data_IF_199466887502
#
_entry.id   IF_199466887502
#
_cell.length_a   1.000
_cell.length_b   1.000
_cell.length_c   1.000
_cell.angle_alpha   90.00
_cell.angle_beta   90.00
_cell.angle_gamma   90.00
#
_symmetry.space_group_name_H-M   'P 1'
#
loop_
_entity.id
_entity.type
_entity.pdbx_description
1 polymer ?
#
# COMPACT_ATOMS: atom_id res chain seq x y z
N UNK A 1 4.99 -0.79 -25.25
CA UNK A 1 4.13 0.77 -25.17
C UNK A 1 2.74 0.30 -23.94
N UNK A 2 2.72 -1.06 -24.04
CA UNK A 2 1.60 -1.21 -22.34
C UNK A 2 2.20 -0.72 -20.85
N UNK A 3 3.50 -1.40 -20.85
CA UNK A 3 4.55 -1.57 -19.74
C UNK A 3 4.30 -0.11 -19.13
N UNK A 4 4.21 0.45 -19.57
CA UNK A 4 4.64 2.30 -18.82
C UNK A 4 3.35 2.48 -18.46
N UNK A 5 2.20 2.00 -19.06
CA UNK A 5 0.63 2.26 -18.50
C UNK A 5 0.63 1.61 -17.15
N UNK A 6 1.12 0.22 -17.14
CA UNK A 6 0.84 -0.75 -16.04
C UNK A 6 1.84 -0.42 -14.69
N UNK A 7 3.27 0.27 -15.32
CA UNK A 7 4.09 0.96 -13.73
C UNK A 7 3.40 2.47 -13.51
N UNK A 8 2.91 3.18 -14.58
CA UNK A 8 2.17 4.53 -14.15
C UNK A 8 0.78 3.91 -12.77
N UNK A 9 -0.25 3.09 -13.14
CA UNK A 9 -1.31 2.51 -12.50
C UNK A 9 -0.55 1.95 -11.16
N UNK A 10 0.28 1.41 -11.23
CA UNK A 10 1.15 0.61 -9.84
C UNK A 10 1.78 1.95 -9.38
N UNK A 11 2.36 2.75 -9.98
CA UNK A 11 3.01 4.09 -8.81
C UNK A 11 1.71 4.73 -8.41
N UNK A 12 0.43 5.07 -9.32
CA UNK A 12 -0.56 5.61 -8.57
C UNK A 12 -1.12 4.91 -7.19
N UNK A 13 -1.66 3.53 -7.30
CA UNK A 13 -2.11 2.87 -6.37
C UNK A 13 -1.17 2.74 -5.19
N UNK A 14 0.25 2.78 -5.21
CA UNK A 14 0.98 2.41 -4.60
C UNK A 14 1.10 3.77 -3.52
N UNK A 15 1.34 5.04 -4.24
CA UNK A 15 1.04 6.11 -3.76
C UNK A 15 -0.47 6.64 -2.46
N UNK A 16 -1.26 6.35 -3.44
CA UNK A 16 -2.93 5.76 -2.80
C UNK A 16 -2.59 5.06 -1.49
N UNK A 17 -2.03 3.88 -1.81
CA UNK A 17 -2.33 3.15 -0.62
C UNK A 17 -0.96 3.76 0.75
N UNK A 18 -0.55 4.20 0.83
CA UNK A 18 0.71 5.17 1.22
C UNK A 18 -0.11 6.15 2.11
N UNK A 19 -0.76 7.28 1.07
CA UNK A 19 -1.39 7.98 1.75
C UNK A 19 -2.89 7.39 2.99
N UNK A 20 -3.43 6.71 2.34
CA UNK A 20 -4.38 5.99 3.14
C UNK A 20 -3.52 5.40 4.45
N UNK A 21 -2.76 4.42 4.29
CA UNK A 21 -2.19 4.20 5.57
C UNK A 21 -1.32 5.08 6.37
N UNK A 22 -1.11 6.25 6.02
CA UNK A 22 -0.39 7.08 6.71
C UNK A 22 -1.54 8.36 7.67
N UNK A 23 -2.60 8.35 7.18
CA UNK A 23 -3.89 8.65 7.30
C UNK A 23 -4.35 8.03 8.90
N UNK A 24 -4.86 6.36 8.20
CA UNK A 24 -4.89 5.21 9.38
C UNK A 24 -3.93 5.68 10.42
N UNK A 25 -2.17 5.48 10.47
CA UNK A 25 -1.49 5.85 10.93
C UNK A 25 -1.55 6.73 12.21
N UNK A 26 -2.03 8.26 11.78
CA UNK A 26 -2.39 9.31 12.41
C UNK A 26 -3.58 8.65 13.80
N UNK A 27 -4.33 8.37 12.55
CA UNK A 27 -6.28 8.27 13.48
C UNK A 27 -5.59 7.20 14.46
N UNK A 28 -4.80 5.99 14.31
CA UNK A 28 -4.80 5.14 15.25
C UNK A 28 -3.52 5.64 16.61
N UNK A 29 -3.23 6.43 16.47
CA UNK A 29 -2.20 7.09 17.25
C UNK A 29 -3.16 7.99 18.17
N UNK A 30 -4.10 8.83 17.26
CA UNK A 30 -4.75 9.44 18.25
C UNK A 30 -5.68 8.88 19.00
N UNK A 31 -6.44 7.69 18.38
CA UNK A 31 -7.42 7.04 19.39
C UNK A 31 -7.06 6.03 20.58
N UNK A 32 -5.40 5.80 20.14
CA UNK A 32 -4.99 4.92 21.36
C UNK A 32 -5.15 5.47 22.67
N UNK A 33 -4.89 7.12 22.90
CA UNK A 33 -5.36 7.79 23.78
C UNK A 33 -6.32 7.88 24.65
N UNK A 34 -7.33 7.23 23.50
CA UNK A 34 -8.83 7.63 24.14
C UNK A 34 -9.42 6.60 25.00
N UNK A 35 -8.27 5.28 24.56
CA UNK A 35 -8.92 3.59 25.56
C UNK A 35 -9.78 3.01 24.20
N UNK A 36 -10.09 3.74 23.62
CA UNK A 36 -11.29 2.78 22.46
C UNK A 36 -10.31 1.62 21.24
N UNK A 37 -10.11 0.91 22.20
CA UNK A 37 -9.16 -0.73 21.53
C UNK A 37 -9.70 -1.05 20.52
N UNK A 38 -11.26 -1.01 20.24
CA UNK A 38 -11.83 -1.30 18.70
C UNK A 38 -11.23 -0.66 17.25
N UNK A 39 -11.45 0.42 17.76
CA UNK A 39 -11.61 1.46 16.81
C UNK A 39 -9.62 1.04 16.44
N UNK A 40 -8.98 1.42 17.07
CA UNK A 40 -7.86 1.28 17.09
C UNK A 40 -7.07 -0.27 16.47
N UNK A 41 -7.91 -1.05 16.75
CA UNK A 41 -7.87 -2.03 16.16
C UNK A 41 -8.02 -2.31 14.42
N UNK A 42 -9.71 -1.27 14.21
CA UNK A 42 -9.78 -0.85 12.72
C UNK A 42 -8.50 -0.48 12.19
N UNK A 43 -8.03 0.57 12.82
CA UNK A 43 -6.90 1.78 11.87
C UNK A 43 -5.82 0.72 11.71
N UNK A 44 -5.35 0.02 12.69
CA UNK A 44 -3.88 -1.37 12.65
C UNK A 44 -4.51 -2.39 11.15
N UNK A 45 -5.97 -2.92 11.30
CA UNK A 45 -5.53 -3.68 10.16
C UNK A 45 -5.50 -2.83 9.12
N UNK A 46 -6.21 -1.26 9.00
CA UNK A 46 -6.22 -0.63 7.77
C UNK A 46 -4.60 0.02 7.20
N UNK A 47 -4.10 -0.11 8.22
CA UNK A 47 -2.66 0.38 8.09
C UNK A 47 -1.91 -1.24 7.54
N UNK A 48 -1.95 -1.99 8.02
CA UNK A 48 -1.58 -3.47 7.99
C UNK A 48 -1.80 -3.55 5.83
N UNK A 49 -3.22 -3.88 5.85
CA UNK A 49 -3.75 -3.86 4.52
C UNK A 49 -2.96 -2.63 3.38
N UNK A 50 -2.91 -1.71 4.00
CA UNK A 50 -2.03 -0.36 3.20
C UNK A 50 -0.67 -1.08 2.64
N UNK A 51 0.21 -1.47 4.26
CA UNK A 51 1.29 -1.75 4.14
C UNK A 51 1.46 -2.73 3.04
N UNK A 52 0.42 -3.99 2.80
CA UNK A 52 1.01 -5.68 1.95
C UNK A 52 -0.02 -4.82 0.43
N UNK A 53 -0.63 -3.79 0.31
CA UNK A 53 -0.76 -3.38 -0.96
C UNK A 53 0.14 -2.59 -1.26
N UNK A 54 0.77 -1.38 -0.67
CA UNK A 54 2.03 -0.91 -1.57
C UNK A 54 3.12 -1.85 -1.72
N UNK A 55 3.44 -2.77 -0.58
CA UNK A 55 4.63 -3.77 -0.61
C UNK A 55 4.23 -4.73 -2.12
N UNK A 56 3.32 -5.08 -2.25
CA UNK A 56 2.66 -5.84 -3.53
C UNK A 56 2.70 -5.25 -5.05
N UNK A 57 2.59 -4.13 -4.57
CA UNK A 57 2.56 -3.48 -5.95
C UNK A 57 4.11 -2.77 -6.21
N UNK A 58 5.10 -2.18 -5.49
CA UNK A 58 6.32 -1.66 -5.28
C UNK A 58 7.42 -3.15 -5.88
N UNK A 59 6.70 -4.50 -5.43
CA UNK A 59 7.25 -5.62 -5.60
C UNK A 59 6.89 -6.16 -7.06
N UNK A 60 5.50 -5.81 -7.47
CA UNK A 60 5.38 -6.22 -9.09
C UNK A 60 5.77 -5.27 -10.03
N UNK A 61 5.96 -4.06 -9.71
CA UNK A 61 6.99 -2.98 -10.60
C UNK A 61 8.55 -3.47 -10.56
N UNK A 62 9.14 -4.60 -9.85
CA UNK A 62 9.98 -4.64 -10.48
C UNK A 62 10.50 -6.18 -10.38
N UNK A 63 9.30 -7.07 -10.50
CA UNK A 63 9.36 -8.42 -10.91
C UNK A 63 8.13 -8.92 -12.29
N UNK A 64 7.36 -8.01 -12.85
CA UNK A 64 7.42 -7.88 -13.64
C UNK A 64 7.98 -7.96 -14.76
N UNK A 65 8.64 -6.67 -15.00
CA UNK A 65 10.41 -6.83 -15.67
C UNK A 65 10.99 -7.45 -16.35
N UNK A 66 11.88 -7.94 -14.66
CA UNK A 66 12.33 -9.36 -14.85
C UNK A 66 11.43 -10.77 -15.42
N UNK A 67 10.34 -10.79 -15.30
CA UNK A 67 10.37 -12.20 -15.54
C UNK A 67 10.02 -11.56 -17.47
N UNK A 68 9.61 -10.47 -17.66
CA UNK A 68 9.51 -10.02 -19.22
C UNK A 68 10.41 -10.18 -19.77
N UNK A 69 11.97 -9.84 -19.44
CA UNK A 69 13.19 -9.86 -19.65
C UNK A 69 13.45 -11.29 -19.75
N UNK A 70 13.35 -12.25 -19.49
CA UNK A 70 13.21 -13.60 -19.32
C UNK A 70 12.62 -14.60 -20.25
N UNK A 71 11.24 -14.02 -20.69
CA UNK A 71 10.44 -14.59 -21.46
C UNK A 71 10.46 -14.51 -22.95
N UNK A 72 10.93 -13.24 -22.69
CA UNK A 72 11.13 -12.63 -24.34
C UNK A 72 12.72 -12.55 -24.81
#
# INVERSE_FOLDING_TARGET
MPDNLLLMVFGILSAIAFLVGGCAIYFAVKNAKKKDGELMMVFWAVIALAGLTFAGMSWAYFLIPILANRLF
#
